data_IF_582344447469
#
_entry.id   IF_582344447469
#
_cell.length_a   1.000
_cell.length_b   1.000
_cell.length_c   1.000
_cell.angle_alpha   90.00
_cell.angle_beta   90.00
_cell.angle_gamma   90.00
#
_symmetry.space_group_name_H-M   'P 1'
#
loop_
_entity.id
_entity.type
_entity.pdbx_description
1 polymer ?
#
# COMPACT_ATOMS: atom_id res chain seq x y z
N UNK A 1 -65.22 2.72 28.46
CA UNK A 1 -64.83 2.49 27.25
C UNK A 1 -63.55 3.45 27.26
N UNK A 2 -62.44 2.20 26.99
CA UNK A 2 -61.33 3.05 26.78
C UNK A 2 -60.54 4.02 26.27
N UNK A 3 -59.83 4.62 27.24
CA UNK A 3 -59.16 5.82 26.24
C UNK A 3 -57.40 4.83 26.14
N UNK A 4 -57.20 5.00 24.72
CA UNK A 4 -56.23 4.39 24.36
C UNK A 4 -54.57 5.24 24.07
N UNK A 5 -54.31 4.97 25.31
CA UNK A 5 -53.02 5.87 25.53
C UNK A 5 -52.09 5.20 24.26
N UNK A 6 -51.79 5.63 22.93
CA UNK A 6 -50.97 4.67 22.72
C UNK A 6 -49.30 5.50 23.42
N UNK A 7 -48.79 4.45 24.19
CA UNK A 7 -47.97 4.32 24.67
C UNK A 7 -46.88 3.97 23.80
N UNK A 8 -46.00 5.30 23.58
CA UNK A 8 -44.93 4.77 22.29
C UNK A 8 -43.86 3.97 23.01
N UNK A 9 -43.62 2.56 22.67
CA UNK A 9 -43.19 1.69 23.36
C UNK A 9 -41.36 2.06 22.84
N UNK A 10 -40.97 2.83 23.79
CA UNK A 10 -39.25 2.51 23.96
C UNK A 10 -38.95 0.88 23.36
N UNK A 11 -38.65 1.15 22.56
CA UNK A 11 -37.48 -0.10 22.17
C UNK A 11 -36.27 0.15 22.94
N UNK A 12 -36.04 -1.16 23.48
CA UNK A 12 -34.90 -1.07 24.72
C UNK A 12 -33.86 -1.40 23.62
N UNK A 13 -32.82 -0.18 23.68
CA UNK A 13 -31.54 -0.55 22.87
C UNK A 13 -30.80 -1.31 22.52
N UNK A 14 -31.21 -2.39 20.91
CA UNK A 14 -30.20 -3.20 20.16
C UNK A 14 -29.29 -3.30 21.04
N UNK A 15 -28.46 -4.42 21.56
CA UNK A 15 -27.50 -4.38 22.19
C UNK A 15 -26.53 -4.48 20.82
N UNK A 16 -25.63 -3.37 21.10
CA UNK A 16 -24.81 -3.23 19.64
C UNK A 16 -23.56 -4.02 19.24
N UNK A 17 -24.20 -4.93 18.05
CA UNK A 17 -23.86 -6.13 17.42
C UNK A 17 -21.93 -5.88 17.44
N UNK A 18 -21.11 -6.47 18.48
CA UNK A 18 -19.79 -6.33 18.62
C UNK A 18 -19.68 -7.38 17.63
N UNK A 19 -18.26 -6.34 16.75
CA UNK A 19 -18.03 -7.39 15.48
C UNK A 19 -17.21 -8.64 16.41
N UNK A 20 -17.24 -9.65 16.10
CA UNK A 20 -16.58 -10.76 16.70
C UNK A 20 -14.72 -10.89 16.71
N UNK A 21 -14.75 -10.33 15.61
CA UNK A 21 -13.22 -9.71 15.01
C UNK A 21 -12.54 -8.53 16.47
N UNK A 22 -12.25 -8.66 17.60
CA UNK A 22 -11.74 -7.57 18.60
C UNK A 22 -10.99 -6.71 18.09
N UNK A 23 -10.76 -6.35 17.10
CA UNK A 23 -9.82 -5.33 16.09
C UNK A 23 -10.99 -4.38 15.79
N UNK A 24 -11.45 -3.45 17.00
CA UNK A 24 -11.90 -2.24 16.65
C UNK A 24 -10.98 -1.12 16.57
N UNK A 25 -9.96 -0.97 15.52
CA UNK A 25 -9.12 -0.39 14.99
C UNK A 25 -9.96 0.85 14.51
N UNK A 26 -9.79 2.10 15.16
CA UNK A 26 -10.10 3.47 14.98
C UNK A 26 -9.52 3.85 14.03
N UNK A 27 -10.27 4.76 12.80
CA UNK A 27 -10.55 5.12 12.13
C UNK A 27 -9.33 5.67 11.11
N UNK A 28 -8.70 6.73 12.43
CA UNK A 28 -7.20 6.82 12.14
C UNK A 28 -6.23 5.78 12.50
N UNK A 29 -6.42 5.28 13.37
CA UNK A 29 -5.05 3.82 13.23
C UNK A 29 -5.36 2.53 11.20
N UNK A 30 -6.62 2.90 11.23
CA UNK A 30 -6.59 1.89 9.86
C UNK A 30 -5.87 2.96 8.81
N UNK A 31 -6.06 4.26 8.36
CA UNK A 31 -5.52 5.37 7.70
C UNK A 31 -3.77 5.22 7.90
N UNK A 32 -3.14 4.94 8.96
CA UNK A 32 -1.92 5.26 9.32
C UNK A 32 -1.29 3.80 8.88
N UNK A 33 -2.40 2.70 8.99
CA UNK A 33 -1.66 1.28 8.37
C UNK A 33 -1.89 1.35 7.36
N UNK A 34 -2.64 1.97 6.60
CA UNK A 34 -2.65 1.70 5.10
C UNK A 34 -1.61 2.89 4.57
N UNK A 35 -1.28 3.75 5.44
CA UNK A 35 -0.02 4.21 4.51
C UNK A 35 1.51 3.88 5.06
N UNK A 36 1.36 3.38 5.78
CA UNK A 36 2.57 2.24 6.62
C UNK A 36 2.37 1.09 5.24
N UNK A 37 1.43 0.12 4.92
CA UNK A 37 2.07 -0.82 4.05
C UNK A 37 2.04 -0.27 2.89
N UNK A 38 1.34 1.06 2.19
CA UNK A 38 1.97 1.57 0.91
C UNK A 38 3.06 2.31 0.82
N UNK A 39 3.99 3.10 1.93
CA UNK A 39 5.15 3.32 1.76
C UNK A 39 6.23 2.15 1.97
N UNK A 40 5.99 0.96 2.24
CA UNK A 40 6.78 -0.39 2.53
C UNK A 40 6.41 -1.15 0.96
N UNK A 41 5.14 -0.70 0.22
CA UNK A 41 5.20 -1.06 -0.86
C UNK A 41 6.42 -0.84 -1.92
N UNK A 42 5.67 0.86 -1.88
CA UNK A 42 6.80 1.72 -2.28
C UNK A 42 7.88 1.18 -2.55
N UNK A 43 8.63 1.36 -0.82
CA UNK A 43 9.68 1.19 -0.88
C UNK A 43 10.63 -0.15 -1.28
N UNK A 44 9.57 -1.54 -1.69
CA UNK A 44 10.09 -2.65 -2.00
C UNK A 44 10.19 -2.44 -3.59
N UNK A 45 9.58 -2.17 -4.07
CA UNK A 45 8.94 -1.30 -5.36
C UNK A 45 10.62 -0.81 -5.97
N UNK A 46 10.62 0.50 -5.37
CA UNK A 46 11.99 1.05 -5.50
C UNK A 46 13.49 0.13 -5.43
N UNK A 47 13.31 -0.67 -4.71
CA UNK A 47 14.41 -1.29 -4.84
C UNK A 47 14.82 -2.53 -5.92
N UNK A 48 13.45 -3.03 -5.87
CA UNK A 48 13.57 -3.77 -7.21
C UNK A 48 13.85 -3.30 -8.37
N UNK A 49 13.66 -2.06 -8.56
CA UNK A 49 13.75 -1.45 -9.82
C UNK A 49 15.49 -0.35 -9.78
N UNK A 50 16.37 -0.55 -8.88
CA UNK A 50 17.20 0.22 -8.60
C UNK A 50 18.09 -1.51 -8.65
N UNK A 51 17.90 -2.14 -8.42
CA UNK A 51 18.46 -3.49 -8.00
C UNK A 51 18.90 -4.28 -9.86
N UNK A 52 18.10 -3.72 -10.87
CA UNK A 52 17.71 -4.23 -11.90
C UNK A 52 18.53 -2.78 -12.83
N UNK A 53 19.16 -2.01 -12.36
CA UNK A 53 20.27 -1.04 -13.18
C UNK A 53 21.23 -1.55 -13.47
N UNK A 54 21.91 -1.59 -14.61
CA UNK A 54 22.97 -1.81 -15.66
C UNK A 54 23.61 -0.62 -15.16
N UNK A 55 25.19 -1.00 -14.66
CA UNK A 55 26.11 1.09 -14.63
C UNK A 55 26.88 0.13 -16.13
N UNK A 56 27.26 1.35 -16.89
CA UNK A 56 28.05 1.54 -18.11
C UNK A 56 29.60 0.90 -17.37
N UNK A 57 30.54 0.28 -17.69
CA UNK A 57 31.74 -0.24 -17.71
C UNK A 57 32.48 0.91 -18.03
N UNK A 58 32.26 2.00 -19.43
CA UNK A 58 32.70 2.78 -20.28
C UNK A 58 32.68 4.11 -19.34
N UNK A 59 31.62 4.76 -19.06
CA UNK A 59 31.39 5.46 -18.78
C UNK A 59 30.59 5.69 -17.15
N UNK A 60 29.95 5.07 -16.56
CA UNK A 60 29.55 4.71 -15.20
C UNK A 60 27.83 5.21 -15.21
N UNK A 61 27.30 5.67 -16.32
CA UNK A 61 26.20 6.28 -16.16
C UNK A 61 25.02 4.28 -15.82
N UNK A 62 24.20 4.75 -15.23
CA UNK A 62 22.80 3.84 -14.61
C UNK A 62 22.32 3.85 -15.85
N UNK A 63 21.79 2.77 -16.59
CA UNK A 63 21.43 2.26 -17.76
C UNK A 63 19.88 1.24 -17.25
N UNK A 64 18.91 1.14 -18.11
CA UNK A 64 17.76 0.46 -17.68
C UNK A 64 18.06 -1.20 -18.06
N UNK A 65 17.88 -2.26 -17.65
CA UNK A 65 17.79 -3.31 -17.31
C UNK A 65 18.02 -4.15 -19.38
N UNK A 66 16.95 -3.53 -20.12
CA UNK A 66 16.46 -4.05 -21.41
C UNK A 66 17.44 -3.45 -22.39
N UNK A 67 18.16 -2.38 -22.28
CA UNK A 67 19.38 -2.07 -22.93
C UNK A 67 20.34 -2.41 -23.66
N UNK A 68 20.75 -2.95 -24.37
CA UNK A 68 21.65 -3.32 -25.08
C UNK A 68 23.34 -2.40 -24.51
N UNK A 69 22.91 -0.77 -25.51
CA UNK A 69 23.72 -0.05 -25.28
C UNK A 69 23.58 1.34 -24.56
N UNK A 70 24.72 1.80 -23.94
CA UNK A 70 24.33 2.64 -22.66
C UNK A 70 23.84 3.91 -23.60
N UNK A 71 22.55 4.61 -23.04
CA UNK A 71 22.31 5.70 -23.57
C UNK A 71 22.91 7.03 -23.21
N UNK A 72 24.12 7.16 -22.94
CA UNK A 72 25.09 8.49 -23.08
C UNK A 72 26.11 8.17 -23.45
N UNK A 73 27.22 7.08 -24.08
CA UNK A 73 27.90 6.88 -24.70
C UNK A 73 27.86 5.79 -25.45
N UNK A 74 26.91 5.15 -25.82
CA UNK A 74 26.85 4.01 -26.91
C UNK A 74 27.25 2.71 -26.58
N UNK A 75 28.37 2.25 -25.89
CA UNK A 75 29.57 1.11 -25.22
C UNK A 75 28.43 0.31 -24.99
N UNK A 76 28.57 -0.96 -25.38
CA UNK A 76 27.87 -1.94 -25.01
C UNK A 76 27.83 -2.12 -23.87
N UNK A 77 26.65 -2.73 -23.27
CA UNK A 77 26.12 -3.02 -21.55
C UNK A 77 26.66 -4.15 -21.45
N UNK A 78 27.77 -4.80 -20.65
CA UNK A 78 27.90 -6.05 -20.30
C UNK A 78 26.67 -6.72 -18.97
N UNK A 79 25.97 -7.62 -19.55
CA UNK A 79 25.63 -8.73 -18.05
C UNK A 79 26.59 -8.98 -17.88
N UNK A 80 26.59 -8.93 -16.03
CA UNK A 80 27.06 -9.90 -15.77
C UNK A 80 25.60 -10.74 -14.78
N UNK A 81 25.37 -12.04 -15.35
CA UNK A 81 24.85 -13.18 -15.17
C UNK A 81 24.77 -14.12 -14.02
#
# INVERSE_FOLDING_TARGET
>A
MSQTSFSLQEQPAQPKAESPTGFFLQPWQKGTLLVIVLGILYLRVWRRKQARSLICSHCGKKNPPHQSNCMKCAAPLMRVD
#
